data_IF_913260531355
#
_entry.id   IF_913260531355
#
_cell.length_a   1.000
_cell.length_b   1.000
_cell.length_c   1.000
_cell.angle_alpha   90.00
_cell.angle_beta   90.00
_cell.angle_gamma   90.00
#
_symmetry.space_group_name_H-M   'P 1'
#
loop_
_entity.id
_entity.type
_entity.pdbx_description
1 polymer ?
#
# COMPACT_ATOMS: atom_id res chain seq x y z
N UNK A 1 -38.33 28.71 -18.45
CA UNK A 1 -37.68 26.96 -17.86
C UNK A 1 -36.18 27.27 -17.54
N UNK A 2 -36.44 27.86 -16.78
CA UNK A 2 -34.28 27.46 -16.41
C UNK A 2 -34.43 28.68 -14.84
N UNK A 3 -35.05 27.75 -14.01
CA UNK A 3 -34.37 28.20 -12.54
C UNK A 3 -34.64 27.00 -11.07
N UNK A 4 -34.71 25.64 -11.79
CA UNK A 4 -34.46 24.28 -10.90
C UNK A 4 -32.80 23.82 -10.76
N UNK A 5 -32.34 24.26 -11.50
CA UNK A 5 -31.14 23.51 -12.07
C UNK A 5 -29.70 23.61 -10.86
N UNK A 6 -29.79 24.70 -10.00
CA UNK A 6 -28.73 24.59 -9.04
C UNK A 6 -29.00 24.33 -7.27
N UNK A 7 -30.14 23.81 -6.79
CA UNK A 7 -30.18 23.44 -5.32
C UNK A 7 -29.10 22.80 -4.72
N UNK A 8 -28.35 21.90 -5.28
CA UNK A 8 -27.38 21.01 -4.73
C UNK A 8 -25.99 21.27 -4.92
N UNK A 9 -25.10 22.04 -5.58
CA UNK A 9 -23.60 21.89 -5.62
C UNK A 9 -23.29 22.56 -4.41
N UNK A 10 -22.24 21.04 -3.34
CA UNK A 10 -21.80 22.02 -2.11
C UNK A 10 -20.71 21.60 -2.41
N UNK A 11 -19.86 22.84 -2.44
CA UNK A 11 -18.26 23.41 -2.93
C UNK A 11 -18.10 22.62 -1.50
N UNK A 12 -16.78 21.80 -1.50
CA UNK A 12 -15.80 21.28 -0.27
C UNK A 12 -14.48 21.28 -0.78
N UNK A 13 -13.65 22.37 0.46
CA UNK A 13 -12.17 22.61 0.52
C UNK A 13 -11.38 21.66 0.94
N UNK A 14 -10.59 20.83 0.60
CA UNK A 14 -9.76 19.71 1.40
C UNK A 14 -8.06 20.37 1.40
N UNK A 15 -8.00 20.01 2.85
CA UNK A 15 -6.80 20.81 3.51
C UNK A 15 -6.71 19.81 4.18
N UNK A 16 -5.87 18.27 3.60
CA UNK A 16 -5.08 17.68 3.99
C UNK A 16 -3.47 17.90 4.86
N UNK A 17 -3.26 17.73 5.79
CA UNK A 17 -2.61 18.60 6.69
C UNK A 17 -1.00 18.53 5.74
N UNK A 18 -0.87 19.90 5.50
CA UNK A 18 0.30 20.15 4.53
C UNK A 18 1.64 19.61 4.21
N UNK A 19 2.37 19.61 3.58
CA UNK A 19 3.78 19.97 3.22
C UNK A 19 3.80 21.42 2.47
N UNK A 20 4.74 22.35 3.37
CA UNK A 20 4.76 23.63 2.60
C UNK A 20 5.04 23.65 1.32
N UNK A 21 3.46 24.51 1.18
CA UNK A 21 4.55 24.75 -0.73
C UNK A 21 2.89 24.67 -1.64
N UNK A 22 2.35 23.89 -1.45
CA UNK A 22 1.00 23.04 -2.18
C UNK A 22 -0.50 23.69 -1.68
N UNK A 23 -0.86 24.39 -2.82
CA UNK A 23 -2.03 25.41 -2.68
C UNK A 23 -3.54 24.92 -2.46
N UNK A 24 -4.53 25.00 -1.62
CA UNK A 24 -5.72 24.14 -1.39
C UNK A 24 -6.10 24.11 -2.95
N UNK A 25 -6.86 22.62 -2.92
CA UNK A 25 -7.61 22.59 -3.82
C UNK A 25 -9.34 22.39 -3.42
N UNK A 26 -9.94 22.91 -4.31
CA UNK A 26 -11.38 22.62 -3.93
C UNK A 26 -11.83 21.61 -4.83
N UNK A 27 -12.83 20.62 -4.43
CA UNK A 27 -13.56 19.89 -5.25
C UNK A 27 -15.60 20.16 -5.19
N UNK A 28 -15.76 20.31 -6.45
CA UNK A 28 -17.55 20.84 -6.25
C UNK A 28 -18.30 19.24 -6.06
N UNK A 29 -19.15 19.28 -5.52
CA UNK A 29 -19.78 17.83 -5.45
C UNK A 29 -21.16 18.16 -6.10
N UNK A 30 -21.76 17.09 -6.59
CA UNK A 30 -23.53 17.17 -7.38
C UNK A 30 -23.80 16.07 -6.73
N UNK A 31 -24.62 16.23 -5.56
CA UNK A 31 -25.01 14.82 -4.86
C UNK A 31 -26.23 14.47 -5.61
N UNK A 32 -27.34 15.16 -5.95
CA UNK A 32 -28.12 14.91 -6.88
C UNK A 32 -27.90 14.08 -8.48
N UNK A 33 -26.79 14.88 -8.94
CA UNK A 33 -26.09 13.64 -10.20
C UNK A 33 -25.05 13.08 -9.66
N UNK A 34 -25.09 12.79 -8.44
CA UNK A 34 -23.71 11.69 -8.08
C UNK A 34 -22.82 11.48 -8.52
N UNK A 35 -22.24 12.76 -8.27
CA UNK A 35 -20.35 13.30 -9.28
C UNK A 35 -20.01 14.02 -7.75
N UNK A 36 -18.62 13.95 -8.16
CA UNK A 36 -17.71 14.78 -7.51
C UNK A 36 -16.21 14.77 -8.13
N UNK A 37 -15.65 16.01 -8.52
CA UNK A 37 -14.64 16.48 -9.36
C UNK A 37 -13.39 15.77 -8.85
N UNK A 38 -13.42 15.14 -8.01
CA UNK A 38 -12.18 14.22 -7.62
C UNK A 38 -12.41 12.85 -8.25
N UNK A 39 -13.77 12.94 -8.80
CA UNK A 39 -14.02 11.02 -9.90
C UNK A 39 -13.63 10.15 -8.98
N UNK A 40 -13.41 9.99 -7.79
CA UNK A 40 -13.12 8.79 -7.00
C UNK A 40 -15.10 8.29 -7.24
N UNK A 41 -16.08 8.63 -6.60
CA UNK A 41 -17.30 8.99 -6.34
C UNK A 41 -17.82 7.96 -7.65
N UNK A 42 -17.62 8.50 -8.77
CA UNK A 42 -17.93 8.02 -10.36
C UNK A 42 -17.34 6.47 -10.64
N UNK A 43 -15.90 6.50 -10.15
CA UNK A 43 -14.98 5.45 -10.70
C UNK A 43 -15.38 4.15 -9.73
N UNK A 44 -15.63 4.44 -8.83
CA UNK A 44 -15.95 3.76 -7.48
C UNK A 44 -16.98 3.38 -7.26
N UNK A 45 -18.03 4.03 -7.96
CA UNK A 45 -19.65 3.36 -7.01
C UNK A 45 -20.20 3.93 -5.70
N UNK A 46 -19.06 4.80 -5.03
CA UNK A 46 -18.82 4.80 -3.59
C UNK A 46 -18.89 5.84 -2.94
N UNK A 47 -19.40 6.30 -2.23
CA UNK A 47 -19.08 8.21 -1.21
C UNK A 47 -17.70 8.16 -1.36
N UNK A 48 -17.06 9.42 -1.96
CA UNK A 48 -15.93 10.11 -1.21
C UNK A 48 -15.66 11.01 -0.30
N UNK A 49 -14.75 11.00 0.44
CA UNK A 49 -14.38 12.06 1.59
C UNK A 49 -15.05 13.45 1.04
N UNK A 50 -15.45 13.68 0.21
CA UNK A 50 -15.61 14.99 -0.12
C UNK A 50 -17.16 14.89 -0.45
N UNK A 51 -17.47 13.60 -0.89
CA UNK A 51 -19.40 13.26 -0.65
C UNK A 51 -19.76 13.15 0.58
N UNK A 52 -19.52 12.02 1.22
CA UNK A 52 -19.24 12.14 2.90
C UNK A 52 -19.56 13.27 3.46
N UNK A 53 -18.70 14.14 3.49
CA UNK A 53 -18.57 15.22 4.28
C UNK A 53 -19.64 16.87 3.45
N UNK A 54 -20.26 16.25 2.32
CA UNK A 54 -21.09 16.93 1.58
C UNK A 54 -22.49 17.04 2.58
N UNK A 55 -22.82 15.05 2.50
CA UNK A 55 -24.02 14.90 3.09
C UNK A 55 -23.96 15.40 4.47
N UNK A 56 -22.92 15.59 5.13
CA UNK A 56 -23.05 15.60 6.84
C UNK A 56 -23.37 17.54 6.97
N UNK A 57 -23.12 18.12 6.15
CA UNK A 57 -23.57 19.60 5.60
C UNK A 57 -24.49 19.39 5.43
N UNK A 58 -25.36 19.00 4.59
CA UNK A 58 -27.01 18.99 3.97
C UNK A 58 -27.73 17.93 4.75
N UNK A 59 -27.21 17.16 5.79
CA UNK A 59 -27.85 16.62 6.90
C UNK A 59 -28.41 15.46 5.80
N UNK A 60 -27.74 14.70 4.89
CA UNK A 60 -28.16 13.54 4.37
C UNK A 60 -27.48 12.28 4.18
N UNK A 61 -28.46 11.21 4.67
CA UNK A 61 -27.67 9.82 5.14
C UNK A 61 -26.65 9.80 3.79
N UNK A 62 -25.90 9.10 4.21
CA UNK A 62 -24.38 8.72 3.14
C UNK A 62 -24.76 7.57 2.55
N UNK A 63 -25.45 6.53 3.15
CA UNK A 63 -25.66 5.29 2.70
C UNK A 63 -26.59 5.17 1.48
N UNK A 64 -27.47 6.58 0.73
CA UNK A 64 -28.25 6.72 0.24
C UNK A 64 -27.32 6.65 -1.75
N UNK A 65 -25.70 7.00 -1.42
CA UNK A 65 -25.27 7.33 -2.22
C UNK A 65 -24.25 6.15 -1.98
N UNK A 66 -23.99 4.83 -1.51
CA UNK A 66 -23.69 3.74 -2.02
C UNK A 66 -24.20 3.07 -3.40
N UNK A 67 -23.76 2.66 -4.33
CA UNK A 67 -23.96 1.82 -5.47
C UNK A 67 -24.66 0.66 -4.94
N UNK A 68 -25.52 0.14 -5.76
CA UNK A 68 -26.68 -1.43 -5.41
C UNK A 68 -25.81 -2.78 -5.89
N UNK A 69 -24.39 -2.25 -6.14
CA UNK A 69 -23.39 -3.26 -6.36
C UNK A 69 -22.61 -3.69 -5.26
N UNK A 70 -22.67 -2.69 -4.20
CA UNK A 70 -22.04 -3.44 -2.54
C UNK A 70 -22.74 -3.99 -2.21
N UNK A 71 -24.64 -4.30 -2.55
CA UNK A 71 -25.26 -5.09 -1.63
C UNK A 71 -24.52 -6.50 -1.63
N UNK A 72 -25.14 -7.19 -0.40
CA UNK A 72 -25.02 -8.28 -0.10
C UNK A 72 -25.37 -9.66 -1.20
N UNK A 73 -26.94 -8.70 -1.42
CA UNK A 73 -27.75 -9.32 -2.57
C UNK A 73 -26.89 -9.61 -3.81
N UNK A 74 -26.13 -8.54 -4.26
CA UNK A 74 -25.13 -8.30 -5.80
C UNK A 74 -24.33 -9.39 -5.45
N UNK A 75 -23.72 -9.18 -3.92
CA UNK A 75 -22.38 -10.87 -4.15
C UNK A 75 -22.75 -11.53 -4.22
N UNK A 76 -23.90 -11.89 -3.83
CA UNK A 76 -24.24 -13.73 -3.76
C UNK A 76 -24.60 -13.98 -5.37
N UNK A 77 -25.06 -12.78 -5.86
CA UNK A 77 -25.31 -13.34 -7.17
C UNK A 77 -24.21 -13.51 -8.50
N UNK A 78 -23.20 -12.90 -7.77
CA UNK A 78 -21.62 -13.13 -8.59
C UNK A 78 -20.84 -13.95 -8.37
N UNK A 79 -21.11 -14.64 -7.16
CA UNK A 79 -20.16 -16.19 -6.40
C UNK A 79 -21.56 -17.19 -6.51
N UNK A 80 -23.02 -17.00 -6.94
CA UNK A 80 -23.44 -17.98 -7.24
C UNK A 80 -23.15 -19.03 -8.13
N UNK A 81 -22.66 -18.35 -9.28
CA UNK A 81 -21.86 -20.14 -10.26
C UNK A 81 -21.42 -20.46 -9.38
N UNK A 82 -21.59 -21.75 -9.93
CA UNK A 82 -20.91 -22.76 -9.62
C UNK A 82 -19.16 -23.07 -10.19
N UNK A 83 -18.47 -23.19 -9.59
CA UNK A 83 -17.12 -23.43 -10.67
C UNK A 83 -17.16 -24.47 -11.19
N UNK A 84 -16.90 -24.73 -12.53
CA UNK A 84 -16.79 -26.20 -13.02
C UNK A 84 -15.66 -26.74 -12.37
N UNK A 85 -16.29 -27.88 -11.80
CA UNK A 85 -14.89 -29.03 -11.34
C UNK A 85 -13.57 -29.29 -12.12
N UNK A 86 -12.79 -28.59 -11.69
CA UNK A 86 -11.60 -29.21 -12.75
C UNK A 86 -11.55 -30.22 -13.08
N UNK A 87 -11.34 -30.90 -14.51
CA UNK A 87 -11.23 -32.34 -14.65
C UNK A 87 -10.32 -32.98 -14.44
N UNK A 88 -10.49 -33.72 -14.18
CA UNK A 88 -8.82 -34.83 -13.56
C UNK A 88 -7.87 -34.64 -14.41
N UNK A 89 -6.27 -34.37 -13.57
CA UNK A 89 -5.44 -33.94 -14.81
C UNK A 89 -5.12 -35.15 -16.30
N UNK A 90 -5.59 -36.15 -15.79
CA UNK A 90 -5.32 -37.02 -16.72
C UNK A 90 -6.56 -37.29 -18.13
N UNK A 91 -7.13 -36.24 -17.99
CA UNK A 91 -8.66 -35.97 -19.08
C UNK A 91 -8.18 -34.39 -19.77
N UNK A 92 -6.89 -33.74 -19.10
CA UNK A 92 -6.52 -32.70 -19.65
C UNK A 92 -6.15 -32.72 -21.16
N UNK A 93 -6.34 -31.93 -22.37
CA UNK A 93 -5.69 -32.22 -23.37
C UNK A 93 -4.74 -30.95 -23.24
N UNK A 94 -3.57 -31.57 -23.01
CA UNK A 94 -2.20 -30.25 -23.63
C UNK A 94 -1.99 -30.82 -24.83
N UNK A 95 -2.14 -29.53 -25.82
CA UNK A 95 -1.48 -29.28 -26.93
C UNK A 95 -0.25 -29.94 -27.20
N UNK A 96 0.33 -30.84 -27.87
CA UNK A 96 2.02 -30.99 -27.94
C UNK A 96 2.08 -29.93 -28.23
N UNK A 97 3.39 -28.99 -27.16
CA UNK A 97 4.22 -27.83 -27.34
C UNK A 97 4.76 -27.75 -28.34
N UNK A 98 4.38 -26.97 -29.51
CA UNK A 98 4.72 -26.90 -30.43
C UNK A 98 5.62 -26.13 -30.90
N UNK A 99 6.30 -25.26 -29.90
CA UNK A 99 7.48 -24.97 -29.44
C UNK A 99 8.22 -25.17 -28.48
N UNK A 100 9.68 -25.08 -28.88
CA UNK A 100 10.60 -25.16 -27.49
C UNK A 100 10.49 -23.68 -26.55
N UNK A 101 10.38 -23.78 -25.30
CA UNK A 101 10.34 -22.83 -24.35
C UNK A 101 11.84 -22.68 -24.08
N UNK A 102 12.82 -22.16 -25.00
CA UNK A 102 13.56 -21.73 -24.44
C UNK A 102 14.11 -20.26 -23.48
N UNK A 103 14.51 -20.80 -22.30
CA UNK A 103 14.86 -19.47 -21.58
C UNK A 103 16.03 -18.54 -21.86
N UNK A 104 15.85 -17.22 -21.75
CA UNK A 104 16.35 -16.40 -22.27
C UNK A 104 17.61 -16.21 -20.98
N UNK A 105 19.34 -16.14 -21.78
CA UNK A 105 20.29 -16.19 -21.05
C UNK A 105 20.40 -15.56 -20.03
N UNK A 106 19.88 -13.53 -20.73
CA UNK A 106 20.34 -12.49 -20.54
C UNK A 106 19.35 -12.24 -19.77
N UNK A 107 18.29 -12.53 -19.53
CA UNK A 107 17.35 -12.27 -18.33
C UNK A 107 17.09 -13.80 -17.02
N UNK A 108 18.59 -14.23 -16.85
CA UNK A 108 18.92 -15.47 -15.85
C UNK A 108 19.32 -14.16 -14.95
N UNK A 109 18.99 -14.49 -13.34
CA UNK A 109 19.03 -13.95 -12.58
C UNK A 109 20.96 -14.17 -12.18
N UNK A 110 21.55 -13.62 -11.41
CA UNK A 110 23.11 -13.69 -11.55
C UNK A 110 22.77 -14.63 -10.33
N UNK A 111 23.36 -16.18 -9.82
CA UNK A 111 23.03 -16.90 -8.49
C UNK A 111 23.92 -16.63 -7.84
N UNK A 112 25.14 -15.80 -7.95
CA UNK A 112 26.35 -15.20 -7.10
C UNK A 112 25.99 -13.99 -6.52
N UNK A 113 25.07 -13.47 -6.97
CA UNK A 113 24.87 -11.88 -6.37
C UNK A 113 23.78 -11.65 -5.35
N UNK A 114 22.98 -10.81 -4.83
CA UNK A 114 21.54 -10.43 -4.20
C UNK A 114 21.59 -9.27 -5.54
N UNK A 115 21.02 -9.74 -5.83
CA UNK A 115 20.13 -8.19 -7.40
C UNK A 115 20.07 -7.33 -6.16
N UNK A 116 20.70 -5.75 -7.62
CA UNK A 116 20.48 -4.51 -6.88
C UNK A 116 19.00 -4.60 -6.51
N UNK A 117 18.91 -3.51 -5.23
CA UNK A 117 17.92 -2.91 -4.63
C UNK A 117 17.11 -1.54 -6.42
N UNK A 118 16.46 -1.90 -7.20
CA UNK A 118 16.10 -0.84 -8.11
C UNK A 118 15.26 0.05 -7.14
N UNK A 119 14.87 0.01 -5.93
CA UNK A 119 13.86 0.63 -4.38
C UNK A 119 14.15 2.01 -4.58
N UNK A 120 13.81 2.99 -5.07
CA UNK A 120 14.04 4.06 -4.89
C UNK A 120 13.66 4.29 -3.05
N UNK A 121 15.03 4.83 -2.34
CA UNK A 121 14.25 5.52 -1.18
C UNK A 121 13.65 6.44 -0.99
N UNK A 122 12.39 6.63 -0.04
CA UNK A 122 11.65 7.42 0.64
C UNK A 122 11.57 7.68 1.64
N UNK A 123 11.14 8.84 2.20
CA UNK A 123 11.60 9.31 3.78
C UNK A 123 11.24 8.20 4.97
N UNK A 124 10.64 7.29 4.59
CA UNK A 124 10.63 6.54 5.52
C UNK A 124 11.90 5.47 5.63
N UNK A 125 12.42 5.55 4.95
CA UNK A 125 14.21 4.67 5.00
C UNK A 125 15.25 5.38 5.17
N UNK A 126 14.55 7.02 5.11
CA UNK A 126 15.91 7.60 6.24
C UNK A 126 16.20 7.91 7.74
N UNK A 127 16.66 6.38 8.08
CA UNK A 127 17.10 6.55 9.10
C UNK A 127 17.71 7.95 9.87
N UNK A 128 17.41 8.85 11.22
CA UNK A 128 17.89 9.91 11.59
C UNK A 128 19.35 9.36 11.82
N UNK A 129 20.49 10.64 11.90
CA UNK A 129 21.38 10.19 12.63
C UNK A 129 21.92 9.99 13.57
N UNK A 130 21.84 8.63 14.21
CA UNK A 130 22.33 8.12 15.38
C UNK A 130 23.67 8.82 15.57
N UNK A 131 24.07 8.87 16.98
CA UNK A 131 25.14 9.15 17.23
C UNK A 131 25.76 7.71 16.91
N UNK A 132 26.91 8.32 15.96
CA UNK A 132 27.93 7.53 16.07
C UNK A 132 28.01 5.98 16.43
N UNK A 133 28.01 4.75 15.82
CA UNK A 133 28.01 3.31 16.77
C UNK A 133 28.78 3.08 17.19
N UNK A 134 28.40 3.07 18.67
CA UNK A 134 29.13 2.70 19.82
C UNK A 134 30.23 1.63 19.83
N UNK A 135 31.02 1.36 19.66
CA UNK A 135 31.33 -0.48 20.52
C UNK A 135 30.91 -1.61 21.04
N UNK A 136 30.18 -2.26 20.41
CA UNK A 136 29.66 -3.37 20.80
C UNK A 136 29.93 -4.02 22.14
N UNK A 137 31.28 -3.51 22.83
CA UNK A 137 31.55 -4.20 23.98
C UNK A 137 31.77 -3.21 24.85
N UNK A 138 32.44 -2.60 24.68
CA UNK A 138 32.88 -1.41 25.58
C UNK A 138 31.76 -0.11 25.77
N UNK A 139 30.98 0.16 24.74
CA UNK A 139 30.22 1.14 24.12
C UNK A 139 30.62 2.64 24.13
N UNK A 140 31.95 2.83 23.86
CA UNK A 140 32.59 3.67 23.51
C UNK A 140 32.89 3.86 22.17
N UNK A 141 32.58 5.58 21.71
CA UNK A 141 33.06 5.74 20.68
C UNK A 141 34.37 5.65 19.72
N UNK A 142 34.66 5.82 18.41
CA UNK A 142 35.83 5.38 17.67
C UNK A 142 36.31 4.30 17.50
N UNK A 143 35.75 2.85 17.42
CA UNK A 143 36.17 1.84 17.19
C UNK A 143 34.86 1.07 17.14
N UNK A 144 35.10 0.18 16.51
CA UNK A 144 33.70 -1.21 16.20
C UNK A 144 34.53 -2.33 17.35
N UNK A 145 33.51 -3.14 17.64
CA UNK A 145 34.18 -4.95 18.26
C UNK A 145 35.12 -5.55 18.21
N UNK A 146 35.68 -5.62 17.04
CA UNK A 146 36.51 -6.09 16.40
C UNK A 146 38.33 -5.33 16.43
N UNK A 147 38.28 -4.00 16.81
CA UNK A 147 39.00 -3.40 17.27
C UNK A 147 38.80 -2.83 18.47
N UNK A 148 38.32 -3.64 19.49
CA UNK A 148 37.83 -2.68 20.64
C UNK A 148 39.39 -3.56 22.17
N UNK A 149 39.87 -2.18 22.30
CA UNK A 149 40.85 -3.38 23.46
C UNK A 149 40.47 -4.38 24.23
N UNK A 150 38.97 -3.72 24.86
CA UNK A 150 38.50 -4.72 25.95
C UNK A 150 37.96 -6.09 25.18
N UNK A 151 37.92 -6.50 23.79
CA UNK A 151 37.57 -7.55 23.48
C UNK A 151 38.27 -8.61 23.91
N UNK A 152 38.94 -8.75 24.59
CA UNK A 152 39.43 -10.00 24.98
C UNK A 152 39.53 -10.28 26.10
N UNK A 153 39.28 -9.10 27.11
CA UNK A 153 39.03 -9.19 28.26
C UNK A 153 37.30 -10.07 28.80
N UNK A 154 36.50 -9.84 28.00
CA UNK A 154 35.07 -9.82 27.99
C UNK A 154 34.93 -11.35 27.73
N UNK A 155 35.80 -12.31 26.75
CA UNK A 155 35.92 -13.19 26.34
C UNK A 155 36.82 -14.40 27.44
N UNK A 156 37.42 -13.76 28.40
CA UNK A 156 38.20 -14.40 29.33
C UNK A 156 37.07 -14.49 30.77
N UNK A 157 36.36 -14.10 30.16
CA UNK A 157 34.94 -13.71 32.09
C UNK A 157 33.64 -14.94 31.29
N UNK A 158 33.89 -14.59 30.02
CA UNK A 158 32.61 -15.84 29.74
C UNK A 158 32.96 -17.59 30.02
N UNK A 159 34.18 -17.72 29.60
CA UNK A 159 35.15 -19.44 29.82
C UNK A 159 35.12 -19.19 31.68
N UNK A 160 34.87 -18.59 32.48
CA UNK A 160 35.31 -18.70 33.64
C UNK A 160 33.96 -18.86 34.45
N UNK A 161 32.42 -19.14 33.25
CA UNK A 161 31.38 -19.46 34.35
C UNK A 161 30.45 -20.64 34.40
N UNK A 162 31.44 -21.42 34.05
CA UNK A 162 31.09 -22.68 33.40
C UNK A 162 31.40 -24.05 34.19
N UNK A 163 31.93 -23.72 35.59
CA UNK A 163 32.74 -24.42 36.76
C UNK A 163 32.13 -23.91 37.91
N UNK A 164 30.75 -23.99 38.49
CA UNK A 164 30.24 -24.63 39.04
C UNK A 164 28.89 -25.12 39.01
#
# INVERSE_FOLDING_TARGET
MSEMQWLQTVGWRETIGRRPGISPRSYGVNLQNRRCDCRRFQTLHYPCAHVVAACAKVSLNVDQFIDEVYTLERTLRVWENEFPVLPDLSTWEVPPTTFELVPDKGLRRNPKCRPQSSRIRNKMDIREKSNGKLCGVCRLPGHNRNKCPLRNYHIGQSLRSDRN
#
